data_IF_196305363372
#
_entry.id   IF_196305363372
#
_cell.length_a   1.000
_cell.length_b   1.000
_cell.length_c   1.000
_cell.angle_alpha   90.00
_cell.angle_beta   90.00
_cell.angle_gamma   90.00
#
_symmetry.space_group_name_H-M   'P 1'
#
loop_
_entity.id
_entity.type
_entity.pdbx_description
1 polymer ?
#
# COMPACT_ATOMS: atom_id res chain seq x y z
N UNK A 1 -3.76 -10.74 -9.00
CA UNK A 1 -4.22 -11.37 -7.76
C UNK A 1 -3.24 -11.78 -6.63
N UNK A 2 -1.99 -12.42 -7.27
CA UNK A 2 -0.82 -12.13 -6.17
C UNK A 2 -0.44 -11.28 -5.17
N UNK A 3 -0.34 -10.05 -6.23
CA UNK A 3 -0.01 -8.69 -5.80
C UNK A 3 -0.48 -7.78 -4.78
N UNK A 4 -2.30 -8.30 -5.36
CA UNK A 4 -3.45 -7.77 -4.69
C UNK A 4 -3.15 -8.35 -2.57
N UNK A 5 -3.03 -9.72 -2.84
CA UNK A 5 -2.90 -10.41 -1.24
C UNK A 5 -1.47 -9.80 -1.34
N UNK A 6 -0.60 -9.93 -1.60
CA UNK A 6 0.43 -9.25 -0.96
C UNK A 6 0.67 -7.50 -0.55
N UNK A 7 -0.17 -7.22 -1.28
CA UNK A 7 -0.23 -5.55 -1.32
C UNK A 7 -0.98 -5.44 0.19
N UNK A 8 -1.92 -6.38 0.50
CA UNK A 8 -3.11 -6.09 1.70
C UNK A 8 -2.15 -6.50 2.90
N UNK A 9 -1.00 -7.49 2.40
CA UNK A 9 -0.47 -7.96 3.89
C UNK A 9 0.21 -6.99 4.23
N UNK A 10 1.50 -6.52 3.16
CA UNK A 10 2.50 -5.23 3.58
C UNK A 10 1.95 -3.95 3.91
N UNK A 11 0.34 -3.60 3.31
CA UNK A 11 -0.28 -2.52 4.43
C UNK A 11 -0.43 -2.61 5.77
N UNK A 12 -1.51 -4.00 6.02
CA UNK A 12 -1.53 -4.65 7.04
C UNK A 12 -0.49 -4.19 8.05
N UNK A 13 1.10 -4.51 7.54
CA UNK A 13 2.65 -3.90 8.23
C UNK A 13 2.59 -2.89 8.52
N UNK A 14 2.23 -1.75 7.60
CA UNK A 14 2.44 -0.37 7.35
C UNK A 14 1.68 0.72 8.29
N UNK A 15 0.55 0.06 8.28
CA UNK A 15 -0.67 0.57 8.75
C UNK A 15 -1.71 -0.40 9.65
N UNK A 16 -1.24 -1.06 11.11
CA UNK A 16 -1.55 -1.76 11.93
C UNK A 16 -3.08 -1.36 12.56
N UNK A 17 -3.29 -0.04 12.95
CA UNK A 17 -4.67 0.22 13.03
C UNK A 17 -5.89 -0.44 11.77
N UNK A 18 -5.34 -0.16 10.82
CA UNK A 18 -6.44 -0.41 9.61
C UNK A 18 -6.77 -1.61 9.34
N UNK A 19 -5.57 -2.55 10.18
CA UNK A 19 -5.86 -4.02 9.60
C UNK A 19 -7.18 -4.48 9.54
N UNK A 20 -7.99 -4.39 10.63
CA UNK A 20 -9.47 -4.99 10.34
C UNK A 20 -10.28 -4.50 8.95
N UNK A 21 -10.12 -3.02 8.77
CA UNK A 21 -10.76 -2.74 7.35
C UNK A 21 -9.61 -2.99 6.38
N UNK A 22 -8.50 -3.36 6.22
CA UNK A 22 -7.70 -4.03 5.34
C UNK A 22 -8.18 -5.14 4.80
N UNK A 23 -8.51 -5.80 5.53
CA UNK A 23 -8.69 -7.41 5.36
C UNK A 23 -10.05 -7.84 5.09
N UNK A 24 -11.39 -6.88 5.47
CA UNK A 24 -12.32 -6.73 4.66
C UNK A 24 -12.77 -5.85 3.19
N UNK A 25 -11.82 -5.07 3.37
CA UNK A 25 -11.90 -3.90 2.05
C UNK A 25 -12.01 -5.26 0.72
N UNK A 26 -13.20 -4.66 -0.28
CA UNK A 26 -13.52 -5.77 -1.31
C UNK A 26 -13.27 -4.62 -2.77
N UNK A 27 -13.66 -3.41 -2.35
CA UNK A 27 -13.73 -2.17 -3.18
C UNK A 27 -12.64 -2.00 -4.23
N UNK A 28 -12.94 -2.51 -5.58
CA UNK A 28 -11.90 -2.64 -6.79
C UNK A 28 -10.83 -1.59 -6.25
N UNK A 29 -11.02 -0.20 -6.22
CA UNK A 29 -10.19 0.89 -6.30
C UNK A 29 -9.49 0.87 -5.09
N UNK A 30 -9.55 -0.06 -3.80
CA UNK A 30 -9.03 -0.17 -2.73
C UNK A 30 -7.94 -1.22 -2.93
N UNK A 31 -8.32 -2.55 -3.88
CA UNK A 31 -7.85 -3.35 -4.47
C UNK A 31 -6.86 -3.22 -5.43
N UNK A 32 -7.04 -1.96 -6.13
CA UNK A 32 -6.11 -1.63 -7.20
C UNK A 32 -4.53 -1.18 -6.72
N UNK A 33 -5.35 -0.22 -5.37
CA UNK A 33 -4.31 0.49 -4.75
C UNK A 33 -3.49 -0.57 -4.00
N UNK A 34 -4.17 -1.80 -3.49
CA UNK A 34 -3.02 -3.19 -2.95
C UNK A 34 -2.30 -3.83 -3.79
N UNK A 35 -2.41 -3.73 -5.39
CA UNK A 35 -1.41 -4.56 -5.87
C UNK A 35 -0.41 -3.10 -6.46
N UNK A 36 -0.92 -1.93 -6.76
CA UNK A 36 0.01 -0.94 -6.56
C UNK A 36 1.11 -0.63 -5.57
N UNK A 37 0.60 -0.93 -4.18
CA UNK A 37 1.54 -0.80 -3.13
C UNK A 37 2.42 -1.76 -3.25
N UNK A 38 2.15 -3.52 -3.45
CA UNK A 38 2.91 -4.52 -3.63
C UNK A 38 4.12 -4.01 -4.51
N UNK A 39 3.20 -3.91 -5.91
CA UNK A 39 4.70 -3.07 -6.72
C UNK A 39 5.07 -2.17 -6.32
N UNK A 40 4.96 -1.14 -5.94
CA UNK A 40 6.07 0.30 -5.34
C UNK A 40 7.36 -0.42 -4.40
N UNK A 41 6.40 -0.81 -3.39
CA UNK A 41 6.85 -1.46 -2.03
C UNK A 41 7.90 -3.03 -2.54
N UNK A 42 7.59 -3.90 -3.52
CA UNK A 42 8.87 -4.69 -4.00
C UNK A 42 9.90 -4.00 -4.75
N UNK A 43 9.50 -3.23 -5.86
CA UNK A 43 10.92 -2.97 -6.24
C UNK A 43 11.84 -1.54 -6.04
N UNK A 44 10.96 -0.92 -4.09
CA UNK A 44 11.54 -0.46 -3.22
C UNK A 44 12.92 -1.53 -2.96
N UNK A 45 12.27 -2.82 -2.36
CA UNK A 45 13.40 -3.41 -1.46
C UNK A 45 14.35 -3.93 -2.86
N UNK A 46 14.18 -4.11 -4.21
CA UNK A 46 15.02 -4.36 -4.83
C UNK A 46 16.36 -3.26 -4.79
N UNK A 47 15.79 -2.17 -5.27
CA UNK A 47 16.59 -1.10 -5.60
C UNK A 47 17.35 -0.95 -3.82
N UNK A 48 16.81 -0.80 -2.72
CA UNK A 48 17.78 -1.12 -1.57
C UNK A 48 18.70 -2.60 -1.75
N UNK A 49 18.56 -3.45 -2.80
CA UNK A 49 19.73 -4.53 -2.59
C UNK A 49 20.56 -4.15 -3.70
N UNK A 50 20.42 -2.84 -4.85
CA UNK A 50 21.12 -3.05 -5.53
C UNK A 50 22.64 -2.14 -5.43
N UNK A 51 23.90 -2.28 -5.83
CA UNK A 51 24.83 -1.55 -6.12
C UNK A 51 25.18 -1.50 -7.50
N UNK A 52 25.82 -0.51 -7.65
CA UNK A 52 25.86 1.04 -6.56
C UNK A 52 24.02 1.17 -6.76
N UNK A 53 24.01 1.98 -5.13
CA UNK A 53 22.47 2.36 -4.84
C UNK A 53 22.13 3.45 -5.51
N UNK A 54 21.34 2.99 -5.97
CA UNK A 54 20.44 4.31 -6.70
C UNK A 54 19.58 5.54 -6.09
N UNK A 55 20.17 6.07 -4.96
CA UNK A 55 19.52 6.62 -3.59
C UNK A 55 18.45 7.88 -4.35
N UNK A 56 18.60 8.20 -5.28
CA UNK A 56 17.38 9.27 -6.03
C UNK A 56 16.28 8.24 -6.38
N UNK A 57 16.08 7.39 -7.00
CA UNK A 57 15.34 6.32 -7.20
C UNK A 57 14.66 5.74 -6.14
N UNK A 58 15.54 5.51 -4.90
CA UNK A 58 15.10 4.63 -3.52
C UNK A 58 13.93 5.60 -2.95
N UNK A 59 14.72 7.57 -3.33
CA UNK A 59 13.78 8.57 -2.27
C UNK A 59 12.53 8.47 -2.81
N UNK A 60 12.50 8.15 -4.23
CA UNK A 60 11.17 8.42 -5.24
C UNK A 60 10.19 7.62 -4.60
N UNK A 61 10.72 6.36 -4.50
CA UNK A 61 10.14 4.74 -5.10
C UNK A 61 9.31 5.07 -3.16
N UNK A 62 10.24 5.29 -1.92
CA UNK A 62 9.82 5.53 -0.70
C UNK A 62 9.01 6.74 -0.57
N UNK A 63 8.40 7.44 -1.27
CA UNK A 63 7.25 8.55 -1.59
C UNK A 63 6.16 7.98 -1.99
N UNK A 64 6.39 7.19 -3.25
CA UNK A 64 5.28 6.98 -3.65
C UNK A 64 4.65 5.54 -2.72
N UNK A 65 5.56 4.67 -2.37
CA UNK A 65 4.58 4.31 -1.16
C UNK A 65 3.98 5.04 0.07
N UNK A 66 4.66 5.87 0.40
CA UNK A 66 3.78 6.63 1.31
C UNK A 66 2.84 7.27 1.10
N UNK A 67 2.30 7.75 -0.40
CA UNK A 67 1.80 8.42 -0.75
C UNK A 67 0.55 7.28 -0.99
N UNK A 68 0.66 5.89 -1.53
CA UNK A 68 -0.35 4.94 -1.83
C UNK A 68 -0.99 4.56 -0.46
N UNK A 69 0.20 4.42 0.63
CA UNK A 69 -0.83 4.55 2.01
C UNK A 69 -1.64 5.61 2.55
N UNK A 70 -1.26 6.69 2.29
CA UNK A 70 -2.20 7.80 2.52
C UNK A 70 -3.27 7.74 1.82
N UNK A 71 -3.69 7.42 0.65
CA UNK A 71 -5.16 7.17 -0.26
C UNK A 71 -5.47 5.90 0.39
N UNK A 72 -4.87 5.08 0.70
CA UNK A 72 -5.54 3.70 1.07
C UNK A 72 -6.19 3.95 2.27
N UNK A 73 -5.44 4.77 3.52
CA UNK A 73 -6.31 5.09 5.00
C UNK A 73 -7.60 6.09 4.35
N UNK A 74 -7.35 7.12 3.50
CA UNK A 74 -8.23 8.35 3.61
C UNK A 74 -9.54 7.16 2.72
N UNK A 75 -9.49 6.45 2.10
CA UNK A 75 -10.45 5.42 1.28
C UNK A 75 -10.97 4.27 2.00
N UNK A 76 -10.46 4.02 3.08
CA UNK A 76 -10.16 3.12 4.32
C UNK A 76 -11.31 3.92 5.24
N UNK A 77 -11.38 5.21 5.79
CA UNK A 77 -12.00 6.21 6.58
C UNK A 77 -13.24 6.63 5.38
N UNK A 78 -13.53 6.67 4.89
CA UNK A 78 -14.45 7.25 3.64
C UNK A 78 -15.60 6.02 3.56
N UNK A 79 -14.94 5.12 3.80
CA UNK A 79 -15.98 3.37 3.54
C UNK A 79 -16.53 3.24 5.13
N UNK A 80 -15.99 3.39 6.03
CA UNK A 80 -16.18 3.03 7.52
C UNK A 80 -17.75 4.21 7.96
N UNK A 81 -17.24 5.64 7.16
CA UNK A 81 -18.19 6.32 7.47
C UNK A 81 -19.85 5.92 6.47
N UNK A 82 -19.34 5.27 5.64
CA UNK A 82 -20.86 4.79 5.16
C UNK A 82 -21.40 3.79 5.47
N UNK A 83 -20.98 3.06 6.28
CA UNK A 83 -21.66 1.97 6.98
C UNK A 83 -22.13 2.41 8.00
N UNK A 84 -21.95 3.87 8.52
CA UNK A 84 -23.20 4.11 9.90
C UNK A 84 -23.88 5.42 9.36
N UNK A 85 -24.27 5.63 8.04
CA UNK A 85 -25.47 6.25 7.31
C UNK A 85 -26.57 5.78 6.80
#
# INVERSE_FOLDING_TARGET
MRLMHLGRARLGMALPRYRPQLRQAREPCLLDLFEAYALAATTLDDLMQEYPARVELISEYRQVCSDLQAEVVVLLTLTDERLFS
#
